data_IF_267223706358
#
_entry.id   IF_267223706358
#
_cell.length_a   1.000
_cell.length_b   1.000
_cell.length_c   1.000
_cell.angle_alpha   90.00
_cell.angle_beta   90.00
_cell.angle_gamma   90.00
#
_symmetry.space_group_name_H-M   'P 1'
#
loop_
_entity.id
_entity.type
_entity.pdbx_description
1 polymer ?
#
# COMPACT_ATOMS: atom_id res chain seq x y z
N UNK A 1 -27.37 6.49 -4.23
CA UNK A 1 -25.52 6.71 -3.89
C UNK A 1 -25.30 6.54 -2.44
N UNK A 2 -24.39 6.49 -2.50
CA UNK A 2 -23.72 6.28 -0.72
C UNK A 2 -22.93 7.34 -1.08
N UNK A 3 -22.47 8.37 -0.29
CA UNK A 3 -21.15 9.22 0.00
C UNK A 3 -20.07 9.14 0.85
N UNK A 4 -19.16 8.69 1.01
CA UNK A 4 -17.68 8.50 1.91
C UNK A 4 -16.90 9.15 1.46
N UNK A 5 -16.05 9.71 2.96
CA UNK A 5 -15.05 10.82 2.30
C UNK A 5 -13.56 9.84 3.17
N UNK A 6 -12.33 10.10 2.77
CA UNK A 6 -11.26 9.28 2.83
C UNK A 6 -10.89 9.21 4.40
N UNK A 7 -11.01 10.31 4.78
CA UNK A 7 -11.43 11.17 6.30
C UNK A 7 -12.01 10.02 7.30
N UNK A 8 -12.94 9.35 6.63
CA UNK A 8 -13.35 8.56 7.82
C UNK A 8 -12.89 7.06 7.60
N UNK A 9 -11.89 7.44 7.37
CA UNK A 9 -10.98 5.68 7.18
C UNK A 9 -9.45 5.60 7.79
N UNK A 10 -9.54 4.38 8.00
CA UNK A 10 -8.15 4.29 9.00
C UNK A 10 -6.56 4.29 7.98
N UNK A 11 -5.86 5.16 8.31
CA UNK A 11 -4.77 5.02 7.10
C UNK A 11 -5.12 5.17 5.69
N UNK A 12 -5.82 5.66 5.22
CA UNK A 12 -6.20 5.60 3.73
C UNK A 12 -6.98 4.13 3.45
N UNK A 13 -7.10 2.97 3.95
CA UNK A 13 -7.30 1.80 4.10
C UNK A 13 -9.04 1.93 3.74
N UNK A 14 -9.68 1.48 2.61
CA UNK A 14 -10.79 1.72 2.07
C UNK A 14 -11.89 0.77 1.81
N UNK A 15 -11.07 -0.09 1.47
CA UNK A 15 -11.80 -1.45 0.85
C UNK A 15 -11.01 -2.59 0.92
N UNK A 16 -11.44 -3.68 1.99
CA UNK A 16 -11.21 -4.86 2.98
C UNK A 16 -12.05 -5.65 4.13
N UNK A 17 -11.45 -6.51 4.23
CA UNK A 17 -11.89 -7.51 5.06
C UNK A 17 -11.50 -6.82 6.69
N UNK A 18 -12.49 -5.50 6.80
CA UNK A 18 -11.99 -5.21 8.47
C UNK A 18 -13.39 -3.67 8.01
N UNK A 19 -13.11 -3.32 9.14
CA UNK A 19 -14.00 -2.14 9.45
C UNK A 19 -13.11 -0.76 10.00
N UNK A 20 -13.39 0.77 9.64
CA UNK A 20 -14.47 0.76 8.57
C UNK A 20 -14.01 0.34 7.00
N UNK A 21 -15.00 0.41 5.99
CA UNK A 21 -14.57 0.49 4.98
C UNK A 21 -15.83 1.26 3.83
N UNK A 22 -15.37 0.78 2.59
CA UNK A 22 -16.43 1.62 2.11
C UNK A 22 -17.17 0.32 1.38
N UNK A 23 -16.89 -1.01 1.42
CA UNK A 23 -17.42 -2.22 1.67
C UNK A 23 -16.46 -3.41 1.68
N UNK A 24 -16.92 -4.63 2.98
CA UNK A 24 -15.90 -5.14 3.38
C UNK A 24 -15.56 -6.94 2.63
N UNK A 25 -14.57 -7.27 2.09
CA UNK A 25 -13.99 -7.68 1.15
C UNK A 25 -13.40 -8.91 1.49
N UNK A 26 -13.32 -9.96 1.65
CA UNK A 26 -12.27 -10.71 2.18
C UNK A 26 -11.10 -11.02 0.53
N UNK A 27 -11.16 -10.69 -0.24
CA UNK A 27 -10.33 -10.93 -1.56
C UNK A 27 -9.75 -9.64 -2.09
N UNK A 28 -9.86 -8.81 -1.47
CA UNK A 28 -9.20 -7.57 -2.20
C UNK A 28 -8.88 -6.63 -0.63
N UNK A 29 -7.90 -5.83 -0.57
CA UNK A 29 -7.69 -4.68 0.02
C UNK A 29 -7.13 -3.38 -0.80
N UNK A 30 -7.61 -2.32 -0.62
CA UNK A 30 -7.32 -0.63 -1.23
C UNK A 30 -6.85 -0.09 -0.18
N UNK A 31 -5.99 1.22 -0.31
CA UNK A 31 -5.51 2.01 0.48
C UNK A 31 -5.33 3.07 -0.78
N UNK A 32 -5.26 4.40 -0.43
CA UNK A 32 -4.90 5.73 -0.71
C UNK A 32 -3.75 6.06 0.66
N UNK A 33 -2.79 6.13 -0.12
CA UNK A 33 -1.85 6.23 0.73
C UNK A 33 -1.09 7.66 0.92
N UNK A 34 -0.55 8.58 1.62
CA UNK A 34 0.50 9.11 1.44
C UNK A 34 1.52 9.16 1.98
N UNK A 35 3.17 9.45 1.75
CA UNK A 35 4.11 9.32 2.87
C UNK A 35 4.74 10.78 1.95
N UNK A 36 5.69 11.58 3.43
CA UNK A 36 6.52 12.78 2.98
C UNK A 36 7.78 12.43 2.86
N UNK A 37 8.19 13.29 1.84
CA UNK A 37 9.58 12.96 1.10
C UNK A 37 10.55 12.74 2.33
N UNK A 38 11.46 11.99 2.07
CA UNK A 38 12.49 11.26 2.71
C UNK A 38 11.82 10.21 4.23
N UNK A 39 10.86 9.72 3.98
CA UNK A 39 10.38 8.86 4.67
C UNK A 39 10.56 7.33 4.24
N UNK A 40 11.19 6.80 5.35
CA UNK A 40 11.73 5.27 5.01
C UNK A 40 10.75 3.63 5.57
N UNK A 41 10.01 3.35 4.63
CA UNK A 41 8.91 2.52 5.28
C UNK A 41 10.56 0.97 5.87
N UNK A 42 9.65 0.68 6.87
CA UNK A 42 10.28 -0.26 7.72
C UNK A 42 10.35 -1.67 6.40
N UNK A 43 11.42 -2.60 6.83
CA UNK A 43 11.36 -3.38 5.70
C UNK A 43 10.68 -4.95 6.06
N UNK A 44 9.52 -5.26 5.37
CA UNK A 44 8.96 -6.27 5.83
C UNK A 44 8.49 -7.16 4.30
N UNK A 45 7.87 -8.23 4.74
CA UNK A 45 6.90 -9.20 3.85
C UNK A 45 5.93 -9.66 4.51
N UNK A 46 4.92 -10.15 2.85
CA UNK A 46 4.03 -10.96 3.16
C UNK A 46 4.12 -12.39 3.21
N UNK A 47 3.51 -13.36 3.60
CA UNK A 47 3.35 -14.72 3.35
C UNK A 47 2.22 -15.18 2.84
N UNK A 48 0.95 -14.56 2.39
CA UNK A 48 0.27 -14.67 1.53
C UNK A 48 -0.12 -13.58 0.82
N UNK A 49 -0.24 -12.29 1.26
CA UNK A 49 -0.63 -11.17 0.24
C UNK A 49 0.38 -10.70 -1.04
N UNK A 50 -0.41 -9.89 -2.16
CA UNK A 50 0.56 -9.76 -2.90
C UNK A 50 -0.10 -8.35 -3.48
N UNK A 51 0.99 -7.34 -3.59
CA UNK A 51 0.87 -6.03 -3.06
C UNK A 51 0.79 -5.56 -4.63
N UNK A 52 0.05 -4.48 -4.95
CA UNK A 52 0.38 -4.08 -6.01
C UNK A 52 -0.18 -2.21 -5.74
N UNK A 53 1.20 -1.55 -5.89
CA UNK A 53 1.49 -0.18 -5.61
C UNK A 53 1.46 0.16 -6.94
N UNK A 54 0.20 1.90 -7.26
CA UNK A 54 0.55 2.61 -8.18
C UNK A 54 0.75 4.02 -7.71
N UNK A 55 1.89 4.92 -8.69
CA UNK A 55 2.27 6.11 -8.26
C UNK A 55 1.39 7.09 -8.74
N UNK A 56 0.47 7.82 -8.31
CA UNK A 56 -0.47 8.26 -8.86
C UNK A 56 0.45 10.02 -8.53
N UNK A 57 1.53 10.05 -7.54
CA UNK A 57 1.84 11.48 -7.89
C UNK A 57 3.01 11.22 -7.17
N UNK A 58 4.60 11.92 -7.60
CA UNK A 58 5.83 11.65 -6.77
C UNK A 58 6.57 10.42 -7.18
N UNK A 59 7.56 10.10 -6.24
CA UNK A 59 9.12 9.86 -6.43
C UNK A 59 9.53 8.45 -5.51
N UNK A 60 10.00 7.70 -5.74
CA UNK A 60 10.50 6.72 -4.80
C UNK A 60 11.63 5.85 -5.37
N UNK A 61 12.27 5.32 -4.22
CA UNK A 61 13.06 3.60 -4.78
C UNK A 61 12.37 2.55 -4.03
N UNK A 62 11.92 1.56 -4.92
CA UNK A 62 11.16 0.14 -4.55
C UNK A 62 12.29 -0.32 -4.78
N UNK A 63 13.01 -1.21 -3.99
CA UNK A 63 13.87 -2.34 -3.81
C UNK A 63 15.33 -2.17 -4.78
N UNK A 64 15.45 -0.66 -4.61
CA UNK A 64 16.84 0.13 -5.67
C UNK A 64 16.41 0.43 -7.21
N UNK A 65 14.98 0.01 -7.06
CA UNK A 65 14.41 0.95 -8.64
C UNK A 65 14.16 2.53 -8.36
N UNK A 66 14.12 3.46 -9.16
CA UNK A 66 13.91 4.24 -8.77
C UNK A 66 13.04 4.45 -9.86
N UNK A 67 11.49 4.79 -8.98
CA UNK A 67 10.30 5.10 -10.01
C UNK A 67 9.66 6.32 -9.46
N UNK A 68 8.64 6.61 -10.62
CA UNK A 68 7.86 8.27 -10.59
C UNK A 68 6.40 8.13 -10.78
N UNK A 69 5.72 9.23 -11.32
CA UNK A 69 4.31 9.40 -11.28
C UNK A 69 4.04 8.21 -12.40
N UNK A 70 2.99 7.28 -12.21
CA UNK A 70 2.88 6.44 -13.60
C UNK A 70 3.10 4.98 -13.50
N UNK A 71 4.31 4.94 -12.76
CA UNK A 71 4.82 3.41 -12.27
C UNK A 71 4.17 2.62 -11.56
N UNK A 72 4.40 1.23 -11.47
CA UNK A 72 3.57 0.73 -10.80
C UNK A 72 4.43 -0.59 -10.36
N UNK A 73 4.46 -1.05 -9.10
CA UNK A 73 5.11 -2.16 -8.53
C UNK A 73 4.47 -2.99 -7.88
N UNK A 74 4.86 -4.55 -7.70
CA UNK A 74 4.54 -5.28 -7.08
C UNK A 74 4.85 -6.06 -6.33
N UNK A 75 5.02 -6.58 -4.94
CA UNK A 75 5.92 -7.25 -4.16
C UNK A 75 4.61 -8.66 -3.69
N UNK A 76 5.29 -9.55 -4.74
CA UNK A 76 4.87 -11.12 -4.45
C UNK A 76 4.97 -11.68 -2.81
N UNK A 77 4.63 -12.84 -2.53
CA UNK A 77 4.66 -13.38 -1.24
C UNK A 77 6.46 -13.51 -1.14
N UNK A 78 6.56 -13.53 0.20
CA UNK A 78 8.01 -13.69 0.39
C UNK A 78 9.25 -12.67 0.12
N UNK A 79 8.66 -12.12 -0.87
CA UNK A 79 9.14 -11.13 -1.33
C UNK A 79 9.57 -9.54 -0.12
N UNK A 80 10.50 -9.05 -0.14
CA UNK A 80 10.65 -8.37 1.09
C UNK A 80 10.44 -6.77 0.01
N UNK A 81 9.49 -6.21 0.79
CA UNK A 81 9.24 -4.48 0.51
C UNK A 81 10.00 -3.77 1.50
N UNK A 82 11.31 -2.82 0.37
CA UNK A 82 12.13 -2.08 0.77
C UNK A 82 11.70 -0.79 -0.22
N UNK A 83 10.91 0.26 0.91
CA UNK A 83 10.89 1.69 0.00
C UNK A 83 11.19 2.62 0.76
N UNK A 84 12.00 3.95 -0.04
CA UNK A 84 12.15 5.10 0.37
C UNK A 84 11.41 5.95 -0.40
N UNK A 85 11.06 7.02 0.09
CA UNK A 85 10.01 8.21 -0.57
C UNK A 85 11.32 9.63 -0.67
N UNK A 86 11.06 9.58 -2.48
CA UNK A 86 12.44 10.64 -2.77
C UNK A 86 11.38 12.00 -2.59
N UNK A 87 10.22 12.20 -2.68
CA UNK A 87 9.30 13.39 -2.76
C UNK A 87 8.22 12.97 -1.90
N UNK A 88 7.10 14.29 -1.98
CA UNK A 88 5.61 13.77 -1.42
C UNK A 88 5.33 12.94 -2.55
N UNK A 89 4.14 12.21 -1.92
CA UNK A 89 4.52 10.72 -2.86
C UNK A 89 2.96 10.25 -2.31
N UNK A 90 1.65 10.52 -3.24
CA UNK A 90 0.26 9.77 -3.16
C UNK A 90 0.75 8.33 -3.97
N UNK A 91 -0.17 7.16 -3.38
CA UNK A 91 -0.02 5.53 -3.71
C UNK A 91 -1.45 5.25 -3.75
N UNK A 92 -1.69 4.42 -4.70
CA UNK A 92 -3.29 3.78 -4.76
C UNK A 92 -2.51 2.47 -4.67
N UNK A 93 -2.53 1.55 -3.52
CA UNK A 93 -2.54 0.16 -3.19
C UNK A 93 -3.83 -0.82 -3.12
N UNK A 94 -3.11 -1.88 -3.90
CA UNK A 94 -3.87 -2.99 -4.09
C UNK A 94 -3.64 -4.48 -3.59
N UNK A 95 -3.98 -5.12 -2.64
CA UNK A 95 -3.34 -6.07 -2.36
C UNK A 95 -4.51 -7.32 -1.75
N UNK A 96 -4.06 -8.36 -1.93
CA UNK A 96 -4.95 -9.35 -2.39
C UNK A 96 -4.45 -10.77 -1.65
N UNK A 97 -4.64 -11.62 -1.64
CA UNK A 97 -6.40 -11.62 -0.18
C UNK A 97 -6.10 -10.36 0.74
N UNK A 98 -7.52 -10.22 1.13
CA UNK A 98 -7.48 -9.39 2.54
C UNK A 98 -7.43 -10.02 3.55
N UNK A 99 -6.09 -10.55 4.00
CA UNK A 99 -5.88 -11.15 5.36
C UNK A 99 -4.99 -9.78 6.24
N UNK A 100 -5.59 -10.14 7.47
CA UNK A 100 -4.15 -10.10 8.99
C UNK A 100 -3.89 -10.27 8.98
N UNK A 101 -2.62 -9.45 9.92
CA UNK A 101 -1.51 -9.86 10.42
C UNK A 101 -0.83 -10.80 9.58
N UNK A 102 -0.62 -10.67 8.24
CA UNK A 102 0.51 -11.00 7.04
C UNK A 102 1.88 -10.14 6.68
N UNK A 103 1.76 -9.57 8.06
CA UNK A 103 3.01 -8.75 7.96
C UNK A 103 3.84 -8.96 8.81
N UNK A 104 5.36 -9.27 8.35
CA UNK A 104 6.64 -10.07 8.97
C UNK A 104 7.65 -9.22 9.23
N UNK A 105 7.66 -8.22 10.13
CA UNK A 105 9.47 -7.26 10.04
C UNK A 105 10.61 -8.09 9.56
N UNK A 106 11.19 -7.66 8.73
CA UNK A 106 12.87 -8.06 8.16
C UNK A 106 13.86 -7.38 9.03
N UNK A 107 14.91 -7.53 9.52
CA UNK A 107 16.23 -6.94 9.89
C UNK A 107 17.17 -6.21 8.63
#
# INVERSE_FOLDING_TARGET
>A
MKLHNIKDFTKGWIVGNFDPAVFKNPHVEVAHHFHEKGFVGEKHTHKIGTELSYIIRGALVASGETLSTGDMFIYYPDEIADVEFLEDTDLMVIKWPSVTDDKYMVD
#
